data_IF_019889012528
#
_entry.id   IF_019889012528
#
_cell.length_a   1.000
_cell.length_b   1.000
_cell.length_c   1.000
_cell.angle_alpha   90.00
_cell.angle_beta   90.00
_cell.angle_gamma   90.00
#
_symmetry.space_group_name_H-M   'P 1'
#
loop_
_entity.id
_entity.type
_entity.pdbx_description
1 polymer ?
#
# COMPACT_ATOMS: atom_id res chain seq x y z
N UNK A 1 25.20 10.62 -17.62
CA UNK A 1 25.76 10.35 -16.19
C UNK A 1 24.58 10.17 -15.15
N UNK A 2 24.96 8.44 -15.00
CA UNK A 2 24.18 7.61 -13.79
C UNK A 2 24.65 8.53 -12.66
N UNK A 3 23.73 9.02 -11.64
CA UNK A 3 23.91 9.40 -10.47
C UNK A 3 24.55 8.14 -9.40
N UNK A 4 25.84 8.61 -9.00
CA UNK A 4 26.66 7.59 -8.28
C UNK A 4 25.81 7.41 -6.79
N UNK A 5 24.71 8.24 -6.78
CA UNK A 5 23.95 8.08 -5.42
C UNK A 5 22.45 7.90 -5.67
N UNK A 6 22.48 6.66 -5.06
CA UNK A 6 20.52 6.25 -5.29
C UNK A 6 19.67 7.30 -4.54
N UNK A 7 18.91 7.01 -4.04
CA UNK A 7 17.82 7.93 -3.52
C UNK A 7 18.09 8.15 -2.01
N UNK A 8 18.13 9.20 -1.10
CA UNK A 8 18.41 9.33 -0.23
C UNK A 8 17.37 9.33 0.99
N UNK A 9 17.33 9.65 2.36
CA UNK A 9 16.54 9.49 3.36
C UNK A 9 15.71 11.13 3.10
N UNK A 10 15.99 11.76 2.26
CA UNK A 10 15.60 13.05 2.23
C UNK A 10 14.72 13.01 1.14
N UNK A 11 14.61 12.24 -0.04
CA UNK A 11 14.11 12.00 -1.25
C UNK A 11 12.94 11.05 -0.66
N UNK A 12 13.37 10.05 -0.17
CA UNK A 12 12.28 9.22 0.72
C UNK A 12 10.88 9.63 1.29
N UNK A 13 11.65 10.73 1.89
CA UNK A 13 10.35 11.66 3.28
C UNK A 13 9.61 12.56 1.88
N UNK A 14 10.39 13.01 1.13
CA UNK A 14 9.94 13.92 0.65
C UNK A 14 8.91 13.27 -0.63
N UNK A 15 8.74 12.10 -0.72
CA UNK A 15 8.25 10.70 -1.46
C UNK A 15 6.90 10.28 -0.53
N UNK A 16 6.93 10.63 0.27
CA UNK A 16 6.04 9.84 1.37
C UNK A 16 4.84 10.95 1.80
N UNK A 17 6.06 12.19 1.65
CA UNK A 17 5.25 13.50 1.57
C UNK A 17 3.79 14.03 0.42
N UNK A 18 4.46 14.05 -0.69
CA UNK A 18 3.60 13.19 -2.28
C UNK A 18 2.82 12.66 -2.05
N UNK A 19 2.94 11.40 -1.50
CA UNK A 19 1.73 10.39 -1.40
C UNK A 19 0.67 10.81 -0.90
N UNK A 20 1.29 10.91 0.83
CA UNK A 20 -0.01 11.74 1.79
C UNK A 20 -0.35 12.93 1.50
N UNK A 21 0.26 14.14 0.49
CA UNK A 21 -0.62 15.05 -0.03
C UNK A 21 -1.46 14.41 -0.93
N UNK A 22 -1.03 13.93 -2.02
CA UNK A 22 -2.02 12.85 -2.71
C UNK A 22 -3.41 12.58 -2.19
N UNK A 23 -2.98 11.64 -1.46
CA UNK A 23 -4.34 11.10 -0.55
C UNK A 23 -5.29 12.29 0.14
N UNK A 24 -4.73 13.42 1.02
CA UNK A 24 -5.58 14.06 1.87
C UNK A 24 -5.89 15.42 1.31
N UNK A 25 -5.23 15.56 0.06
CA UNK A 25 -5.82 16.58 -0.85
C UNK A 25 -6.36 16.71 -1.97
N UNK A 26 -4.97 16.00 -2.97
CA UNK A 26 -5.13 16.29 -4.66
C UNK A 26 -6.19 15.34 -5.08
N UNK A 27 -6.91 14.29 -4.40
CA UNK A 27 -8.13 13.56 -5.13
C UNK A 27 -8.95 13.93 -4.32
N UNK A 28 -9.06 14.04 -3.01
CA UNK A 28 -10.41 14.90 -2.72
C UNK A 28 -10.29 16.74 -3.59
N UNK A 29 -9.37 17.32 -4.05
CA UNK A 29 -9.57 18.16 -4.86
C UNK A 29 -10.29 17.96 -6.30
N UNK A 30 -9.50 17.55 -6.90
CA UNK A 30 -10.10 16.42 -8.02
C UNK A 30 -11.59 15.58 -8.00
N UNK A 31 -12.06 15.36 -7.00
CA UNK A 31 -13.69 15.02 -6.79
C UNK A 31 -14.22 15.67 -6.82
N UNK A 32 -14.19 16.96 -6.08
CA UNK A 32 -14.85 18.06 -6.25
C UNK A 32 -14.82 18.60 -6.96
N UNK A 33 -13.85 19.34 -8.09
CA UNK A 33 -13.74 19.95 -9.57
C UNK A 33 -14.51 18.70 -10.31
N UNK A 34 -14.48 17.06 -10.42
CA UNK A 34 -15.10 16.64 -11.16
C UNK A 34 -16.72 17.10 -10.97
N UNK A 35 -17.24 16.61 -9.48
CA UNK A 35 -18.41 17.13 -8.97
C UNK A 35 -19.10 18.19 -9.69
N UNK A 36 -18.57 19.48 -9.72
CA UNK A 36 -18.60 20.46 -10.00
C UNK A 36 -18.92 20.93 -11.16
N UNK A 37 -17.57 19.98 -12.14
CA UNK A 37 -17.73 20.16 -13.70
C UNK A 37 -19.24 20.02 -14.22
N UNK A 38 -19.83 18.21 -13.48
CA UNK A 38 -20.57 17.41 -14.04
C UNK A 38 -21.99 18.07 -13.63
N UNK A 39 -21.84 18.66 -12.60
CA UNK A 39 -23.49 19.65 -11.82
C UNK A 39 -23.45 20.70 -12.70
N UNK A 40 -22.51 21.59 -12.95
CA UNK A 40 -22.22 22.37 -13.86
C UNK A 40 -22.78 21.91 -15.28
N UNK A 41 -22.93 21.03 -16.06
CA UNK A 41 -23.15 20.48 -17.23
C UNK A 41 -24.51 19.75 -17.38
N UNK A 42 -24.97 19.21 -16.37
CA UNK A 42 -26.53 19.07 -15.95
C UNK A 42 -27.25 20.51 -15.95
N UNK A 43 -26.96 21.52 -15.03
CA UNK A 43 -27.45 22.45 -15.19
C UNK A 43 -27.45 23.79 -16.35
N UNK A 44 -26.69 23.33 -17.06
CA UNK A 44 -26.43 24.32 -18.64
C UNK A 44 -27.70 24.42 -19.49
N UNK A 45 -28.45 25.69 -19.12
CA UNK A 45 -29.13 25.90 -20.45
C UNK A 45 -29.35 27.30 -21.18
N UNK A 46 -28.95 27.45 -22.22
CA UNK A 46 -29.21 28.26 -23.01
C UNK A 46 -30.65 29.22 -23.34
N UNK A 47 -31.05 29.55 -23.30
CA UNK A 47 -32.03 30.18 -23.73
C UNK A 47 -32.15 30.44 -25.21
N UNK A 48 -31.26 31.34 -26.14
CA UNK A 48 -31.31 31.15 -27.27
C UNK A 48 -30.52 29.72 -27.82
N UNK A 49 -30.46 28.60 -27.61
CA UNK A 49 -30.21 27.55 -28.24
C UNK A 49 -31.75 26.51 -28.07
N UNK A 50 -31.76 25.76 -28.96
CA UNK A 50 -32.95 24.33 -29.35
C UNK A 50 -32.28 23.21 -27.86
N UNK A 51 -33.60 22.73 -27.56
CA UNK A 51 -33.09 21.93 -26.28
C UNK A 51 -32.76 20.70 -27.43
N UNK A 52 -32.50 20.48 -28.31
CA UNK A 52 -31.34 18.95 -28.85
C UNK A 52 -29.61 20.10 -28.78
N UNK A 53 -29.78 21.31 -29.28
CA UNK A 53 -28.13 21.71 -28.71
C UNK A 53 -28.16 22.10 -27.28
N UNK A 54 -28.92 22.48 -26.43
CA UNK A 54 -29.05 22.18 -25.29
C UNK A 54 -28.18 20.89 -24.83
N UNK A 55 -28.96 19.90 -25.31
CA UNK A 55 -28.44 18.88 -24.96
C UNK A 55 -27.22 17.95 -25.51
N UNK A 56 -26.87 18.03 -26.55
CA UNK A 56 -25.38 17.99 -27.01
C UNK A 56 -24.48 19.07 -26.11
N UNK A 57 -24.61 20.24 -25.92
CA UNK A 57 -24.03 20.99 -25.01
C UNK A 57 -23.49 20.44 -23.51
N UNK A 58 -24.77 20.11 -23.32
CA UNK A 58 -24.40 19.49 -21.82
C UNK A 58 -23.60 18.08 -21.45
N UNK A 59 -23.89 17.00 -23.08
CA UNK A 59 -23.11 16.12 -23.38
C UNK A 59 -21.67 16.57 -23.63
N UNK A 60 -21.33 17.88 -24.39
CA UNK A 60 -19.91 18.20 -24.56
C UNK A 60 -19.01 18.55 -23.22
N UNK A 61 -20.17 19.15 -22.22
CA UNK A 61 -19.72 19.88 -21.02
C UNK A 61 -19.23 18.40 -20.25
N UNK A 62 -20.18 17.92 -20.07
CA UNK A 62 -19.83 16.44 -19.18
C UNK A 62 -18.60 15.63 -19.83
N UNK A 63 -18.75 15.58 -21.03
CA UNK A 63 -17.37 14.75 -21.71
C UNK A 63 -15.97 15.57 -21.25
N UNK A 64 -15.77 16.67 -21.04
CA UNK A 64 -14.67 17.87 -21.41
C UNK A 64 -14.36 17.40 -19.94
N UNK A 65 -15.29 17.49 -18.71
CA UNK A 65 -14.91 17.62 -17.17
C UNK A 65 -14.59 16.12 -16.88
N UNK A 66 -15.16 14.74 -16.99
CA UNK A 66 -14.38 14.09 -17.25
C UNK A 66 -12.85 13.55 -17.97
N UNK A 67 -13.07 14.26 -18.56
CA UNK A 67 -11.49 14.19 -19.74
C UNK A 67 -10.56 14.57 -19.19
N UNK A 68 -10.78 16.18 -18.58
CA UNK A 68 -10.25 16.75 -17.63
C UNK A 68 -9.94 16.07 -16.07
N UNK A 69 -10.53 15.59 -15.99
CA UNK A 69 -10.21 14.78 -14.39
C UNK A 69 -9.41 13.64 -14.51
N UNK A 70 -9.76 12.86 -15.93
CA UNK A 70 -9.25 11.75 -16.19
C UNK A 70 -7.59 12.02 -16.31
N UNK A 71 -7.29 13.21 -17.07
CA UNK A 71 -5.82 13.70 -17.29
C UNK A 71 -5.36 13.84 -15.69
N UNK A 72 -5.81 14.91 -15.18
CA UNK A 72 -5.11 14.65 -13.61
C UNK A 72 -5.04 13.82 -12.89
N UNK A 73 -5.92 12.53 -12.71
CA UNK A 73 -6.03 11.77 -12.13
C UNK A 73 -4.88 10.59 -12.66
N UNK A 74 -4.12 10.50 -14.37
CA UNK A 74 -3.33 9.75 -15.11
C UNK A 74 -1.99 10.53 -13.94
N UNK A 75 -1.69 12.03 -14.21
CA UNK A 75 -0.82 13.14 -13.38
C UNK A 75 -0.84 12.77 -11.70
N UNK A 76 -1.50 12.04 -10.94
CA UNK A 76 -1.59 12.04 -9.41
C UNK A 76 -1.11 10.60 -9.31
N UNK A 77 -1.09 9.52 -10.53
CA UNK A 77 -0.99 8.22 -10.61
C UNK A 77 0.34 8.24 -10.64
N UNK A 78 0.76 8.78 -11.98
CA UNK A 78 2.27 8.69 -12.51
C UNK A 78 3.49 9.21 -11.14
N UNK A 79 2.95 10.35 -10.50
CA UNK A 79 3.43 10.95 -9.47
C UNK A 79 3.72 9.96 -8.32
N UNK A 80 2.32 9.58 -7.48
CA UNK A 80 2.63 8.83 -6.31
C UNK A 80 3.09 6.96 -6.90
N UNK A 81 3.10 6.69 -7.87
CA UNK A 81 4.02 5.58 -8.41
C UNK A 81 5.50 5.99 -8.50
N UNK A 82 6.24 6.84 -8.71
CA UNK A 82 7.13 7.16 -9.24
C UNK A 82 7.50 7.37 -7.66
N UNK A 83 6.72 7.88 -6.78
CA UNK A 83 7.23 8.57 -5.35
C UNK A 83 7.47 7.02 -4.62
N UNK A 84 6.23 5.79 -4.67
CA UNK A 84 6.34 4.70 -4.07
C UNK A 84 7.59 4.02 -4.38
N UNK A 85 8.28 4.01 -5.90
CA UNK A 85 8.93 3.23 -6.35
C UNK A 85 10.45 3.61 -5.73
N UNK A 86 10.77 4.99 -5.33
CA UNK A 86 11.65 5.83 -4.85
C UNK A 86 11.92 5.08 -2.99
N UNK A 87 10.94 5.69 -2.74
CA UNK A 87 10.55 4.49 -0.92
C UNK A 87 11.28 3.64 -0.92
N UNK A 88 10.55 2.20 -2.19
CA UNK A 88 10.83 1.46 -2.11
C UNK A 88 12.54 1.15 -2.43
N UNK A 89 12.85 1.37 -3.71
CA UNK A 89 14.43 2.05 -3.64
C UNK A 89 15.28 1.79 -2.77
N UNK A 90 15.05 3.08 -2.04
CA UNK A 90 15.85 3.30 -0.35
C UNK A 90 15.79 2.44 0.40
N UNK A 91 14.46 1.94 0.79
CA UNK A 91 14.52 1.04 1.65
C UNK A 91 14.94 -0.45 1.57
N UNK A 92 14.88 -0.64 0.04
CA UNK A 92 16.16 -1.83 -0.27
C UNK A 92 17.23 -1.48 -0.54
N UNK A 93 17.87 -0.02 -1.04
CA UNK A 93 19.37 0.10 -0.49
C UNK A 93 19.92 -0.18 0.73
N UNK A 94 18.99 0.32 1.61
CA UNK A 94 19.69 0.58 3.34
C UNK A 94 19.64 -1.10 4.21
N UNK A 95 18.66 -1.38 3.25
CA UNK A 95 18.52 -3.18 4.06
C UNK A 95 19.37 -4.15 3.25
N UNK A 96 19.55 -4.10 2.28
CA UNK A 96 20.46 -4.43 1.48
C UNK A 96 22.07 -5.16 2.45
N UNK A 97 22.69 -6.55 2.71
CA UNK A 97 23.62 -6.70 3.50
C UNK A 97 24.85 -5.55 2.88
N UNK A 98 25.51 -5.19 3.59
CA UNK A 98 26.47 -4.04 2.98
C UNK A 98 27.56 -5.70 3.09
N UNK A 99 28.35 -4.99 1.57
CA UNK A 99 29.44 -6.15 0.92
C UNK A 99 29.99 -6.75 1.91
N UNK A 100 29.59 -7.57 2.95
CA UNK A 100 30.24 -8.63 3.49
C UNK A 100 31.11 -9.36 2.68
N UNK A 101 32.15 -10.10 3.18
CA UNK A 101 32.68 -11.36 2.45
C UNK A 101 31.97 -12.32 2.51
N UNK A 102 32.01 -13.20 2.09
CA UNK A 102 31.35 -14.48 1.33
C UNK A 102 31.37 -15.40 2.84
N UNK A 103 32.10 -15.61 3.71
CA UNK A 103 31.94 -15.80 5.17
C UNK A 103 30.68 -14.96 5.84
N UNK A 104 30.86 -14.11 5.64
CA UNK A 104 30.20 -13.06 6.69
C UNK A 104 28.57 -13.40 6.74
N UNK A 105 28.71 -13.50 5.27
CA UNK A 105 27.05 -14.15 4.50
C UNK A 105 26.51 -15.26 5.14
N UNK A 106 27.32 -16.18 4.93
CA UNK A 106 27.07 -17.66 5.49
C UNK A 106 27.26 -17.46 6.98
N UNK A 107 27.77 -16.92 7.87
CA UNK A 107 28.02 -17.11 9.31
C UNK A 107 26.26 -15.95 9.59
N UNK A 108 25.77 -15.03 8.69
CA UNK A 108 24.33 -14.82 8.88
C UNK A 108 23.50 -15.56 8.35
N UNK A 109 23.86 -16.77 7.31
CA UNK A 109 22.18 -17.47 7.06
C UNK A 109 22.43 -18.82 8.04
N UNK A 110 23.60 -18.90 8.54
CA UNK A 110 24.16 -20.09 9.96
C UNK A 110 23.26 -19.52 11.12
N UNK A 111 23.67 -18.45 11.68
CA UNK A 111 22.88 -17.73 12.68
C UNK A 111 21.30 -17.38 12.69
N UNK A 112 20.73 -17.72 10.89
CA UNK A 112 19.10 -17.44 11.11
C UNK A 112 18.68 -18.63 10.88
N UNK A 113 19.28 -19.84 10.17
CA UNK A 113 18.84 -21.20 10.50
C UNK A 113 18.78 -21.72 11.96
N UNK A 114 19.79 -21.53 12.67
CA UNK A 114 19.61 -21.77 14.27
C UNK A 114 18.81 -21.40 14.89
N UNK A 115 18.24 -19.62 14.81
CA UNK A 115 17.20 -18.87 15.03
C UNK A 115 15.74 -19.52 14.79
N UNK A 116 15.57 -19.89 13.50
CA UNK A 116 14.53 -20.18 12.83
C UNK A 116 14.11 -21.71 14.18
N UNK A 117 15.55 -22.84 14.08
CA UNK A 117 15.15 -24.24 14.56
C UNK A 117 14.49 -23.62 16.31
N UNK A 118 15.26 -22.56 16.90
CA UNK A 118 14.89 -22.54 18.30
C UNK A 118 13.30 -21.93 18.57
N UNK A 119 13.40 -21.30 17.45
CA UNK A 119 11.51 -20.33 17.58
C UNK A 119 10.94 -21.35 16.90
N UNK A 120 10.98 -22.38 15.97
CA UNK A 120 10.05 -23.31 15.52
C UNK A 120 9.70 -23.95 16.55
N UNK A 121 10.74 -24.45 17.37
CA UNK A 121 10.45 -25.30 18.80
C UNK A 121 9.51 -24.72 19.84
N UNK A 122 9.56 -23.53 19.68
CA UNK A 122 8.63 -22.43 20.99
C UNK A 122 7.28 -22.58 20.58
N UNK A 123 7.10 -22.48 18.98
CA UNK A 123 5.90 -22.63 18.15
C UNK A 123 5.23 -23.77 18.06
N UNK A 124 6.34 -25.03 18.09
CA UNK A 124 5.75 -26.05 18.54
C UNK A 124 5.20 -26.45 20.09
N UNK A 125 5.61 -25.80 20.58
CA UNK A 125 5.74 -26.23 21.84
C UNK A 125 4.29 -25.62 22.62
N UNK A 126 3.50 -24.79 21.71
CA UNK A 126 2.35 -23.87 21.63
C UNK A 126 2.54 -22.33 22.41
N UNK A 127 3.64 -21.86 21.94
CA UNK A 127 3.70 -20.27 22.44
C UNK A 127 3.41 -19.80 20.97
N UNK A 128 2.87 -18.85 21.43
CA UNK A 128 1.85 -17.71 20.19
C UNK A 128 3.39 -17.06 19.55
N UNK A 129 2.94 -16.21 18.24
CA UNK A 129 3.73 -16.09 17.48
C UNK A 129 3.82 -14.86 17.62
N UNK A 130 2.76 -13.98 18.63
CA UNK A 130 2.95 -12.48 18.95
C UNK A 130 4.22 -12.51 20.38
N UNK A 131 4.05 -13.49 21.12
CA UNK A 131 5.08 -13.71 22.15
C UNK A 131 6.57 -14.01 21.59
N UNK A 132 6.09 -14.55 20.92
CA UNK A 132 8.17 -14.77 20.21
C UNK A 132 8.23 -13.69 19.77
N UNK A 133 7.39 -12.55 18.58
CA UNK A 133 8.07 -11.91 18.01
C UNK A 133 8.13 -10.28 19.06
N UNK A 134 7.83 -10.22 20.42
CA UNK A 134 7.80 -9.34 21.14
C UNK A 134 9.47 -9.37 21.54
N UNK A 135 9.68 -10.45 22.56
CA UNK A 135 11.04 -10.76 22.95
C UNK A 135 12.32 -10.98 21.48
N UNK A 136 12.01 -10.85 20.42
CA UNK A 136 12.93 -11.98 19.44
C UNK A 136 14.04 -10.65 19.52
N UNK A 137 15.38 -11.41 19.22
CA UNK A 137 16.50 -10.26 18.47
C UNK A 137 16.41 -10.18 16.91
N UNK A 138 17.10 -9.54 16.31
CA UNK A 138 17.18 -9.34 15.04
C UNK A 138 17.45 -10.21 13.97
N UNK A 139 18.18 -11.20 14.50
CA UNK A 139 18.43 -12.79 13.99
C UNK A 139 17.14 -13.49 13.80
N UNK A 140 16.53 -13.62 15.10
CA UNK A 140 15.32 -13.82 15.06
C UNK A 140 13.90 -13.69 14.61
N UNK A 141 14.00 -12.61 14.52
CA UNK A 141 13.15 -11.43 13.84
C UNK A 141 13.19 -11.55 12.06
N UNK A 142 14.95 -11.36 11.62
CA UNK A 142 14.64 -11.71 10.18
C UNK A 142 14.32 -13.32 9.73
N UNK A 143 14.73 -14.43 10.56
CA UNK A 143 14.51 -15.48 9.84
C UNK A 143 12.63 -15.61 10.07
N UNK A 144 11.95 -15.05 10.96
CA UNK A 144 10.47 -14.91 11.34
C UNK A 144 9.81 -14.43 9.99
N UNK A 145 10.43 -13.37 9.37
CA UNK A 145 10.09 -12.88 7.94
C UNK A 145 10.17 -13.59 6.95
N UNK A 146 10.75 -14.72 6.96
CA UNK A 146 11.23 -15.57 5.65
C UNK A 146 10.24 -16.92 5.80
N UNK A 147 10.65 -17.60 7.19
CA UNK A 147 9.75 -18.77 7.69
C UNK A 147 8.77 -18.69 8.10
N UNK A 148 8.03 -18.21 8.91
CA UNK A 148 6.90 -18.11 9.63
C UNK A 148 5.43 -18.25 8.88
N UNK A 149 5.54 -17.51 7.14
CA UNK A 149 4.27 -17.46 6.68
C UNK A 149 4.18 -18.85 6.15
N UNK A 150 5.20 -19.53 6.08
CA UNK A 150 4.95 -20.89 5.23
C UNK A 150 4.70 -21.78 6.21
N UNK A 151 5.38 -21.95 7.66
CA UNK A 151 4.85 -22.10 8.88
C UNK A 151 3.51 -22.16 9.44
N UNK A 152 3.14 -21.09 9.31
CA UNK A 152 1.85 -21.09 9.48
C UNK A 152 0.69 -21.38 8.52
N UNK A 153 0.77 -21.54 7.02
CA UNK A 153 0.25 -22.13 6.10
C UNK A 153 0.18 -23.53 6.30
N UNK A 154 1.57 -23.98 6.57
CA UNK A 154 1.56 -25.34 6.30
C UNK A 154 0.50 -26.21 7.93
N UNK A 155 0.38 -25.25 8.99
CA UNK A 155 -0.56 -25.47 10.06
C UNK A 155 -1.66 -25.35 9.76
N UNK A 156 -2.36 -24.28 8.77
CA UNK A 156 -3.85 -24.67 8.80
C UNK A 156 -3.59 -25.80 7.23
N UNK A 157 -4.25 -26.88 7.97
CA UNK A 157 -4.77 -27.70 6.49
C UNK A 157 -6.37 -27.19 5.91
N UNK A 158 -6.25 -27.69 4.63
CA UNK A 158 -7.22 -26.85 3.60
C UNK A 158 -8.20 -28.04 4.03
N UNK A 159 -9.28 -27.49 4.82
CA UNK A 159 -10.55 -28.85 4.73
C UNK A 159 -10.51 -29.10 3.18
N UNK A 160 -11.06 -30.49 3.13
CA UNK A 160 -11.26 -31.26 2.40
C UNK A 160 -13.09 -31.32 1.93
N UNK A 161 -13.03 -31.01 0.57
CA UNK A 161 -14.59 -31.38 0.03
C UNK A 161 -15.29 -30.19 0.07
N UNK A 162 -16.82 -30.13 0.43
CA UNK A 162 -17.49 -28.82 -0.04
C UNK A 162 -17.08 -27.86 0.81
N UNK A 163 -16.38 -28.64 2.01
CA UNK A 163 -16.25 -27.63 3.51
C UNK A 163 -14.72 -27.48 3.11
N UNK A 164 -14.17 -27.08 1.81
CA UNK A 164 -13.17 -26.57 1.02
C UNK A 164 -13.85 -24.97 0.26
N UNK A 165 -14.41 -25.18 0.20
CA UNK A 165 -15.74 -24.19 -0.84
C UNK A 165 -15.50 -23.21 -0.02
N UNK A 166 -14.49 -22.08 -0.60
CA UNK A 166 -14.39 -20.26 0.30
C UNK A 166 -13.47 -20.32 1.19
N UNK A 167 -12.44 -21.97 1.31
CA UNK A 167 -11.04 -22.05 2.27
C UNK A 167 -9.88 -20.97 1.46
N UNK A 168 -9.96 -19.72 2.16
CA UNK A 168 -8.72 -18.84 1.86
C UNK A 168 -7.71 -19.49 2.36
N UNK A 169 -6.89 -18.90 1.61
CA UNK A 169 -5.28 -18.92 2.43
C UNK A 169 -4.79 -17.48 3.09
N UNK A 170 -4.37 -17.69 4.50
CA UNK A 170 -4.01 -16.83 5.51
C UNK A 170 -3.38 -15.97 4.83
N UNK A 171 -3.65 -14.66 4.49
CA UNK A 171 -3.08 -13.74 4.28
C UNK A 171 -2.16 -13.50 5.41
N UNK A 172 -0.07 -13.47 4.85
CA UNK A 172 0.79 -13.39 6.02
C UNK A 172 1.07 -11.71 6.11
N UNK A 173 0.71 -10.72 5.23
CA UNK A 173 0.79 -9.22 5.40
C UNK A 173 0.60 -8.62 6.81
N UNK A 174 -0.43 -8.78 7.40
CA UNK A 174 -0.64 -8.94 9.14
C UNK A 174 0.69 -9.52 9.95
N UNK A 175 0.81 -10.37 9.90
CA UNK A 175 1.94 -10.90 10.83
C UNK A 175 3.53 -10.20 10.34
N UNK A 176 3.72 -10.58 9.02
CA UNK A 176 5.02 -9.36 8.42
C UNK A 176 4.90 -8.24 8.68
N UNK A 177 3.81 -7.63 8.80
CA UNK A 177 4.14 -6.03 9.62
C UNK A 177 4.20 -5.99 10.53
N UNK A 178 4.05 -6.70 11.52
CA UNK A 178 3.92 -7.22 13.21
C UNK A 178 5.99 -7.00 13.14
N UNK A 179 6.35 -8.40 12.47
CA UNK A 179 7.82 -8.79 12.82
C UNK A 179 8.72 -7.01 12.33
N UNK A 180 8.08 -6.68 10.96
CA UNK A 180 8.70 -5.31 10.33
C UNK A 180 8.77 -4.12 11.77
N UNK A 181 7.50 -3.96 12.52
CA UNK A 181 7.94 -2.91 13.17
C UNK A 181 8.95 -3.57 14.72
N UNK A 182 8.90 -5.01 15.24
CA UNK A 182 9.66 -4.83 16.08
C UNK A 182 11.01 -5.16 15.39
N UNK A 183 11.40 -4.60 13.99
CA UNK A 183 12.66 -5.04 13.57
C UNK A 183 13.07 -3.08 13.59
N UNK A 184 12.29 -1.97 13.38
CA UNK A 184 12.09 -0.75 13.49
C UNK A 184 12.95 -0.39 14.59
N UNK A 185 12.24 -1.28 16.16
CA UNK A 185 12.71 -0.79 17.10
C UNK A 185 14.28 -1.44 17.11
N UNK A 186 14.82 -2.35 16.39
CA UNK A 186 15.72 -3.14 16.71
C UNK A 186 17.02 -2.74 16.02
N UNK A 187 17.11 -2.53 14.92
CA UNK A 187 17.72 -1.79 14.07
C UNK A 187 18.71 -0.93 14.28
N UNK A 188 19.61 -0.26 13.59
CA UNK A 188 20.73 0.48 13.36
C UNK A 188 19.86 1.77 12.79
N UNK A 189 19.90 3.16 12.89
CA UNK A 189 18.98 4.01 12.75
C UNK A 189 18.37 4.73 11.80
N UNK A 190 19.09 4.01 10.45
CA UNK A 190 19.48 4.55 9.41
C UNK A 190 18.12 3.75 8.61
N UNK A 191 19.00 1.49 9.16
CA UNK A 191 17.77 0.99 8.55
C UNK A 191 16.43 1.12 9.33
N UNK A 192 16.18 1.20 10.52
CA UNK A 192 15.22 1.82 11.23
C UNK A 192 14.24 2.86 9.95
N UNK A 193 15.13 4.20 10.22
CA UNK A 193 14.25 5.20 9.13
C UNK A 193 13.31 4.76 8.34
N UNK A 194 14.24 4.29 7.36
CA UNK A 194 14.32 3.28 5.75
C UNK A 194 13.08 2.13 6.32
N UNK A 195 13.04 1.33 6.61
CA UNK A 195 12.30 0.52 7.09
C UNK A 195 10.91 1.19 7.50
N UNK A 196 10.80 2.69 8.59
CA UNK A 196 9.98 3.08 8.97
C UNK A 196 8.91 3.83 7.84
N UNK A 197 9.84 4.48 6.83
CA UNK A 197 9.18 5.13 5.98
C UNK A 197 8.51 3.86 4.69
N UNK A 198 9.08 3.08 4.65
CA UNK A 198 8.95 1.77 4.14
C UNK A 198 7.11 1.38 4.61
N UNK A 199 7.07 1.54 6.00
CA UNK A 199 5.41 0.81 6.74
C UNK A 199 4.69 2.06 6.41
N UNK A 200 5.09 3.43 6.56
CA UNK A 200 4.44 4.21 6.30
C UNK A 200 3.81 4.61 4.74
N UNK A 201 4.24 3.91 4.15
CA UNK A 201 4.07 4.02 2.55
C UNK A 201 2.79 2.83 2.21
N UNK A 202 3.31 1.49 3.13
CA UNK A 202 2.45 0.37 2.88
C UNK A 202 1.20 0.11 3.78
N UNK A 203 1.14 1.15 4.60
CA UNK A 203 -0.01 2.06 5.45
C UNK A 203 -0.95 2.67 4.56
N UNK A 204 -0.23 3.99 3.62
CA UNK A 204 -1.07 4.86 2.91
C UNK A 204 -1.56 4.11 1.36
N UNK A 205 -0.87 3.70 1.11
CA UNK A 205 -0.93 2.56 -0.10
C UNK A 205 -2.44 2.51 -0.39
N UNK A 206 -2.47 1.37 0.30
CA UNK A 206 -4.22 0.53 -0.63
C UNK A 206 -5.23 1.39 -0.22
N UNK A 207 -5.30 2.34 0.34
CA UNK A 207 -6.48 3.39 0.53
C UNK A 207 -6.81 4.60 -0.39
N UNK A 208 -5.27 4.80 -0.97
CA UNK A 208 -5.21 5.87 -2.42
C UNK A 208 -5.18 4.75 -3.12
N UNK A 209 -4.47 3.93 -3.60
CA UNK A 209 -5.40 2.55 -4.46
C UNK A 209 -6.62 2.54 -5.00
N UNK A 210 -7.34 2.24 -3.95
CA UNK A 210 -8.97 2.26 -3.84
C UNK A 210 -9.80 3.14 -3.74
N UNK A 211 -8.98 4.57 -3.58
CA UNK A 211 -9.86 6.21 -4.06
C UNK A 211 -9.32 6.42 -5.28
N UNK A 212 -8.30 6.05 -5.91
CA UNK A 212 -7.67 6.49 -7.67
C UNK A 212 -8.63 5.49 -8.38
N UNK A 213 -9.27 4.36 -7.70
CA UNK A 213 -9.78 3.33 -8.80
C UNK A 213 -11.42 3.91 -8.67
N UNK A 214 -11.62 4.24 -7.57
CA UNK A 214 -12.90 5.31 -7.33
C UNK A 214 -13.51 6.00 -8.18
N UNK A 215 -12.31 7.07 -8.50
CA UNK A 215 -12.08 8.25 -9.08
C UNK A 215 -12.50 8.18 -10.78
N UNK A 216 -11.29 6.93 -10.67
CA UNK A 216 -11.13 6.33 -12.63
C UNK A 216 -12.46 6.10 -13.23
N UNK A 217 -13.73 5.29 -12.00
CA UNK A 217 -14.79 4.39 -12.67
C UNK A 217 -15.64 5.94 -12.70
N UNK A 218 -15.92 6.82 -11.93
CA UNK A 218 -16.04 8.33 -12.04
C UNK A 218 -16.17 9.11 -13.34
N UNK A 219 -14.53 9.40 -13.42
CA UNK A 219 -14.08 10.08 -14.66
C UNK A 219 -14.63 9.25 -15.86
N UNK A 220 -14.29 8.15 -16.17
CA UNK A 220 -14.67 6.79 -17.45
C UNK A 220 -16.28 6.91 -17.15
N UNK A 221 -17.06 7.83 -16.42
CA UNK A 221 -18.69 7.37 -16.62
C UNK A 221 -19.45 5.82 -16.11
N UNK A 222 -18.04 4.90 -15.60
CA UNK A 222 -18.94 3.62 -15.26
C UNK A 222 -19.33 3.63 -13.80
N UNK A 223 -19.26 4.44 -13.41
CA UNK A 223 -19.57 4.39 -11.94
C UNK A 223 -21.09 4.97 -12.00
N UNK A 224 -21.93 3.91 -11.17
CA UNK A 224 -23.35 3.76 -11.21
C UNK A 224 -23.33 4.77 -9.56
N UNK A 225 -24.74 4.79 -9.29
CA UNK A 225 -25.41 5.63 -8.09
C UNK A 225 -25.00 4.77 -6.98
N UNK A 226 -24.31 5.52 -5.82
CA UNK A 226 -23.77 5.02 -4.72
C UNK A 226 -22.56 4.27 -5.03
N UNK A 227 -21.68 4.56 -6.09
CA UNK A 227 -20.58 3.90 -6.34
C UNK A 227 -19.45 4.73 -5.53
N UNK A 228 -19.58 5.84 -5.72
CA UNK A 228 -18.47 6.82 -4.87
C UNK A 228 -18.49 6.69 -3.18
N UNK A 229 -19.84 6.47 -2.79
CA UNK A 229 -19.84 5.93 -1.33
C UNK A 229 -19.18 4.62 -1.12
N UNK A 230 -19.40 3.70 -1.78
CA UNK A 230 -18.62 2.07 -1.91
C UNK A 230 -17.05 2.51 -2.02
N UNK A 231 -16.94 3.40 -2.95
CA UNK A 231 -15.20 3.71 -3.21
C UNK A 231 -14.78 4.19 -1.80
N UNK A 232 -15.28 5.46 -0.89
CA UNK A 232 -14.78 5.81 0.29
C UNK A 232 -14.79 4.84 1.13
N UNK A 233 -15.58 3.92 1.29
CA UNK A 233 -16.05 2.84 2.18
C UNK A 233 -14.65 1.76 1.81
N UNK A 234 -14.79 1.53 0.92
CA UNK A 234 -13.59 0.46 0.42
C UNK A 234 -12.18 1.07 0.77
N UNK A 235 -11.92 2.27 0.19
CA UNK A 235 -10.61 2.92 1.31
C UNK A 235 -10.06 2.88 2.39
N UNK A 236 -11.35 3.55 2.78
CA UNK A 236 -11.59 3.17 4.20
C UNK A 236 -11.18 1.81 4.74
N UNK A 237 -11.78 0.61 4.72
CA UNK A 237 -11.68 -0.58 4.94
C UNK A 237 -9.77 -0.67 4.58
N UNK A 238 -9.77 -0.73 3.27
CA UNK A 238 -8.25 -0.90 3.28
C UNK A 238 -7.40 0.30 4.11
N UNK A 239 -7.47 1.15 4.23
CA UNK A 239 -6.57 2.00 5.39
C UNK A 239 -6.92 1.20 6.89
N UNK A 240 -7.96 0.78 7.54
CA UNK A 240 -8.30 -0.30 8.54
C UNK A 240 -7.68 -1.20 8.84
N UNK A 241 -7.68 -2.29 7.27
CA UNK A 241 -6.69 -3.19 7.13
C UNK A 241 -5.19 -3.29 7.16
N UNK A 242 -4.55 -1.66 6.63
CA UNK A 242 -3.64 -1.15 6.99
C UNK A 242 -3.18 -1.22 8.23
N UNK A 243 -4.42 -0.58 9.17
CA UNK A 243 -3.68 -0.19 10.60
C UNK A 243 -4.11 -0.63 11.50
N UNK A 244 -5.53 -1.61 11.77
CA UNK A 244 -5.72 -2.34 12.97
C UNK A 244 -4.89 -3.65 12.97
N UNK A 245 -3.58 -3.78 12.38
CA UNK A 245 -2.69 -4.34 13.37
C UNK A 245 -1.74 -3.56 14.27
N UNK A 246 -2.39 -2.84 14.35
CA UNK A 246 -1.96 -1.71 15.71
C UNK A 246 -1.88 -1.87 16.88
N UNK A 247 -2.96 -2.98 17.34
CA UNK A 247 -3.65 -3.43 18.45
C UNK A 247 -3.08 -5.07 18.65
#
# INVERSE_FOLDING_TARGET
>A
MTSLTGPSIIDAQLSLATVRRARETDLAGLRRRLDDGLSQARTFRDPDLTDEANARRRAEMERAAREHAGTELDGIERTTNAAAEQIRAYAERISAPTTGTATEQLLAETRRGRAWDRTRALLDAGRSAADVIGSADVDTLRALRVELPSYLAARRAKPEGLDGRGWTEADPAPVLRTIDRALVDRLPKDQSAALRIRLDLDQAEPGLRETVAGLRRQADGSAGDGDGLRSAIAARFADQEAAQLDT
#
